data_IF_843710536766
#
_entry.id   IF_843710536766
#
_cell.length_a   1.000
_cell.length_b   1.000
_cell.length_c   1.000
_cell.angle_alpha   90.00
_cell.angle_beta   90.00
_cell.angle_gamma   90.00
#
_symmetry.space_group_name_H-M   'P 1'
#
loop_
_entity.id
_entity.type
_entity.pdbx_description
1 polymer ?
#
# COMPACT_ATOMS: atom_id res chain seq x y z
N UNK A 1 -23.21 -22.35 -18.27
CA UNK A 1 -23.30 -22.13 -16.99
C UNK A 1 -23.02 -20.05 -17.66
N UNK A 2 -23.77 -19.10 -17.45
CA UNK A 2 -23.78 -18.01 -18.40
C UNK A 2 -23.28 -17.13 -16.97
N UNK A 3 -22.17 -17.05 -17.11
CA UNK A 3 -21.87 -15.63 -16.17
C UNK A 3 -22.66 -14.63 -15.87
N UNK A 4 -23.48 -14.70 -14.38
CA UNK A 4 -24.55 -13.57 -14.87
C UNK A 4 -23.60 -12.05 -14.69
N UNK A 5 -24.02 -10.97 -15.72
CA UNK A 5 -23.18 -9.62 -16.08
C UNK A 5 -23.17 -9.07 -14.36
N UNK A 6 -21.99 -9.23 -13.66
CA UNK A 6 -22.21 -8.72 -12.48
C UNK A 6 -22.17 -7.02 -12.76
N UNK A 7 -21.82 -6.64 -13.78
CA UNK A 7 -22.76 -5.52 -14.15
C UNK A 7 -24.05 -4.87 -14.14
N UNK A 8 -24.98 -5.70 -14.01
CA UNK A 8 -26.07 -5.15 -13.29
C UNK A 8 -26.44 -4.84 -11.92
N UNK A 9 -25.36 -5.25 -11.43
CA UNK A 9 -25.95 -5.33 -9.51
C UNK A 9 -25.35 -3.94 -8.73
N UNK A 10 -24.64 -2.88 -10.00
CA UNK A 10 -24.14 -1.72 -9.47
C UNK A 10 -25.13 -0.80 -9.91
N UNK A 11 -25.36 0.60 -9.74
CA UNK A 11 -25.93 1.70 -9.47
C UNK A 11 -25.36 2.31 -10.17
N UNK A 12 -25.10 3.72 -11.71
CA UNK A 12 -24.59 4.63 -12.05
C UNK A 12 -23.80 5.24 -11.28
N UNK A 13 -23.93 5.77 -10.35
CA UNK A 13 -23.49 6.20 -9.28
C UNK A 13 -22.38 5.87 -8.32
N UNK A 14 -22.86 4.48 -8.17
CA UNK A 14 -21.37 3.20 -7.37
C UNK A 14 -20.58 2.86 -8.25
N UNK A 15 -20.69 2.86 -9.94
CA UNK A 15 -19.75 2.73 -10.65
C UNK A 15 -18.89 3.85 -10.84
N UNK A 16 -19.49 4.90 -10.97
CA UNK A 16 -19.00 6.65 -10.99
C UNK A 16 -18.18 6.65 -9.80
N UNK A 17 -18.14 6.51 -8.47
CA UNK A 17 -17.69 6.27 -6.91
C UNK A 17 -16.64 5.51 -7.07
N UNK A 18 -16.94 4.46 -7.13
CA UNK A 18 -15.91 3.33 -7.40
C UNK A 18 -14.79 3.89 -8.27
N UNK A 19 -14.98 4.27 -10.46
CA UNK A 19 -13.59 4.93 -10.85
C UNK A 19 -12.97 5.95 -9.76
N UNK A 20 -13.32 6.79 -9.43
CA UNK A 20 -13.08 8.23 -8.88
C UNK A 20 -12.22 7.62 -7.76
N UNK A 21 -12.61 7.11 -6.91
CA UNK A 21 -11.67 6.10 -5.79
C UNK A 21 -10.11 5.80 -6.29
N UNK A 22 -10.66 4.84 -7.29
CA UNK A 22 -9.45 4.07 -8.14
C UNK A 22 -8.34 4.97 -8.66
N UNK A 23 -8.75 5.59 -9.26
CA UNK A 23 -8.55 7.20 -10.30
C UNK A 23 -7.20 8.11 -9.41
N UNK A 24 -8.19 8.59 -7.99
CA UNK A 24 -7.29 9.64 -6.85
C UNK A 24 -6.64 8.97 -6.55
N UNK A 25 -6.93 7.63 -6.29
CA UNK A 25 -5.59 7.22 -5.40
C UNK A 25 -4.51 7.25 -5.51
N UNK A 26 -3.29 7.75 -4.54
CA UNK A 26 -1.81 8.04 -4.86
C UNK A 26 -0.86 7.32 -3.76
N UNK A 27 -0.10 7.30 -4.07
CA UNK A 27 1.36 6.67 -3.30
C UNK A 27 1.38 8.02 -2.62
N UNK A 28 1.03 8.30 -1.19
CA UNK A 28 1.56 9.53 -0.74
C UNK A 28 2.62 9.35 0.35
N UNK A 29 3.88 10.30 0.04
CA UNK A 29 5.12 10.20 0.47
C UNK A 29 5.37 11.18 1.69
N UNK A 30 4.10 11.75 2.07
CA UNK A 30 4.19 13.18 3.40
C UNK A 30 2.52 12.99 3.63
N UNK A 31 2.56 12.68 5.21
CA UNK A 31 1.58 12.58 6.15
C UNK A 31 1.69 13.95 6.90
N UNK A 32 0.41 14.43 7.52
CA UNK A 32 -0.16 15.12 8.58
C UNK A 32 0.03 13.99 9.59
N UNK A 33 0.66 15.62 10.59
CA UNK A 33 0.83 14.95 12.37
C UNK A 33 -0.57 14.59 12.80
N UNK A 34 -1.27 14.77 12.21
CA UNK A 34 -2.78 14.30 12.95
C UNK A 34 -3.13 12.87 12.73
N UNK A 35 -3.91 12.40 14.29
CA UNK A 35 -3.90 11.21 14.71
C UNK A 35 -5.59 10.97 13.78
N UNK A 36 -5.07 9.69 13.27
CA UNK A 36 -6.55 9.03 12.67
C UNK A 36 -7.33 8.31 13.72
N UNK A 37 -8.76 8.97 13.24
CA UNK A 37 -10.31 8.82 14.17
C UNK A 37 -9.96 6.88 14.50
N UNK A 38 -10.53 6.52 15.44
CA UNK A 38 -10.43 5.13 15.27
C UNK A 38 -11.55 4.27 15.02
N UNK A 39 -12.52 5.19 14.88
CA UNK A 39 -13.59 4.77 14.37
C UNK A 39 -12.99 4.26 12.23
N UNK A 40 -12.49 5.12 11.85
CA UNK A 40 -12.02 4.88 10.32
C UNK A 40 -10.69 4.08 10.33
N UNK A 41 -9.68 3.98 11.69
CA UNK A 41 -9.08 2.78 11.41
C UNK A 41 -9.69 1.49 11.42
N UNK A 42 -10.68 1.31 12.05
CA UNK A 42 -11.37 0.25 12.45
C UNK A 42 -12.26 -0.04 10.75
N UNK A 43 -12.79 0.79 10.30
CA UNK A 43 -13.63 0.22 9.02
C UNK A 43 -12.06 -0.24 7.99
N UNK A 44 -10.87 0.52 8.06
CA UNK A 44 -9.89 0.29 7.38
C UNK A 44 -9.20 -1.10 7.41
N UNK A 45 -9.20 -1.29 8.52
CA UNK A 45 -9.08 -2.76 9.16
C UNK A 45 -9.78 -4.16 8.62
N UNK A 46 -10.97 -3.54 8.53
CA UNK A 46 -12.23 -4.46 7.89
C UNK A 46 -12.57 -4.49 6.61
N UNK A 47 -11.95 -3.22 5.89
CA UNK A 47 -11.87 -3.45 4.60
C UNK A 47 -10.83 -4.59 3.89
N UNK A 48 -9.23 -4.48 4.71
CA UNK A 48 -8.10 -4.59 4.81
C UNK A 48 -8.84 -6.82 4.46
N UNK A 49 -9.07 -6.82 5.50
CA UNK A 49 -10.43 -8.46 5.60
C UNK A 49 -10.96 -9.20 4.55
N UNK A 50 -11.17 -8.02 3.86
CA UNK A 50 -12.22 -9.04 2.58
C UNK A 50 -11.18 -8.98 1.65
N UNK A 51 -9.61 -8.93 1.66
CA UNK A 51 -8.94 -8.86 0.12
C UNK A 51 -9.25 -10.55 0.08
N UNK A 52 -9.26 -11.29 -1.75
CA UNK A 52 -8.86 -12.35 -1.48
C UNK A 52 -7.93 -12.81 -1.24
N UNK A 53 -8.13 -14.41 -0.82
CA UNK A 53 -6.65 -14.74 -0.10
C UNK A 53 -7.15 -16.40 -1.08
N UNK A 54 -6.05 -16.81 -1.53
CA UNK A 54 -6.08 -18.32 -1.79
C UNK A 54 -6.37 -18.99 -0.92
N UNK A 55 -7.63 -20.13 -1.30
CA UNK A 55 -8.03 -21.19 -0.24
C UNK A 55 -8.76 -20.66 0.58
N UNK A 56 -8.96 -19.48 0.73
CA UNK A 56 -9.79 -18.64 2.03
C UNK A 56 -8.52 -18.55 3.41
N UNK A 57 -7.44 -18.77 2.92
CA UNK A 57 -6.62 -18.60 4.46
C UNK A 57 -6.38 -17.72 4.95
N UNK A 58 -6.62 -16.76 4.91
CA UNK A 58 -6.56 -15.12 4.86
C UNK A 58 -5.21 -15.17 6.17
N UNK A 59 -4.37 -15.03 5.29
CA UNK A 59 -3.11 -15.64 6.00
C UNK A 59 -2.47 -14.00 6.78
N UNK A 60 -3.03 -13.02 6.94
CA UNK A 60 -2.60 -11.49 6.82
C UNK A 60 -2.80 -11.49 8.38
N UNK A 61 -1.46 -10.45 8.97
CA UNK A 61 -1.48 -10.05 10.08
C UNK A 61 -1.20 -8.69 10.19
N UNK A 62 -2.34 -7.70 10.92
CA UNK A 62 -1.62 -6.12 11.29
C UNK A 62 -1.28 -6.09 11.86
N UNK A 63 0.01 -5.30 12.01
CA UNK A 63 0.68 -4.59 13.19
C UNK A 63 0.51 -2.75 13.53
N UNK A 64 -0.17 -2.77 14.49
CA UNK A 64 -0.53 -1.04 14.43
C UNK A 64 0.82 -0.63 15.32
N UNK A 65 1.37 0.05 14.78
CA UNK A 65 2.77 0.91 15.33
C UNK A 65 2.10 2.36 16.00
N UNK A 66 1.83 2.79 16.95
CA UNK A 66 1.26 4.26 17.42
C UNK A 66 2.87 4.54 18.05
N UNK A 67 3.93 4.15 18.70
CA UNK A 67 4.71 4.23 19.17
C UNK A 67 5.57 5.82 18.30
N UNK A 68 5.86 6.77 18.78
CA UNK A 68 6.86 7.69 17.43
C UNK A 68 8.14 6.91 17.69
N UNK A 69 8.75 6.27 18.81
CA UNK A 69 10.42 6.00 18.97
C UNK A 69 10.29 4.58 18.34
N UNK A 70 9.31 3.89 17.72
CA UNK A 70 9.49 2.48 16.90
C UNK A 70 9.62 2.98 15.78
N UNK A 71 8.65 3.98 15.67
CA UNK A 71 8.62 4.59 13.66
C UNK A 71 9.88 5.45 13.57
N UNK A 72 10.61 5.95 13.97
CA UNK A 72 11.55 6.38 14.35
C UNK A 72 12.65 5.39 13.90
N UNK A 73 12.93 3.97 14.98
CA UNK A 73 13.93 3.05 14.43
C UNK A 73 13.05 2.44 12.98
N UNK A 74 12.23 2.28 12.96
CA UNK A 74 11.71 1.72 11.72
C UNK A 74 12.20 2.36 9.92
N UNK A 75 12.13 4.12 10.48
CA UNK A 75 12.93 4.68 9.35
C UNK A 75 14.31 5.00 9.58
N UNK A 76 15.05 5.09 10.31
CA UNK A 76 16.54 4.64 10.49
C UNK A 76 16.74 3.54 9.88
N UNK A 77 16.21 2.08 10.20
CA UNK A 77 16.69 0.88 9.12
C UNK A 77 16.23 1.18 8.06
N UNK A 78 14.87 1.54 7.65
CA UNK A 78 15.02 2.12 5.64
C UNK A 78 15.84 2.80 5.06
N UNK A 79 16.42 3.84 5.97
CA UNK A 79 17.11 5.03 5.25
C UNK A 79 18.61 4.55 5.30
N UNK A 80 18.77 3.48 6.16
CA UNK A 80 20.34 2.23 6.30
C UNK A 80 20.32 1.66 4.98
N UNK A 81 19.50 0.49 4.75
CA UNK A 81 19.31 -0.30 3.46
C UNK A 81 19.02 0.66 2.01
N UNK A 82 18.09 1.91 2.43
CA UNK A 82 18.60 2.69 0.86
C UNK A 82 19.44 2.89 0.53
N UNK A 83 20.58 3.29 1.69
CA UNK A 83 21.79 4.03 1.18
C UNK A 83 22.40 2.78 0.71
N UNK A 84 22.77 1.96 1.40
CA UNK A 84 23.39 0.68 0.63
C UNK A 84 22.80 0.13 -0.71
N UNK A 85 21.78 -0.12 -0.68
CA UNK A 85 20.70 -0.32 -1.69
C UNK A 85 21.46 0.93 -3.53
N UNK A 86 21.71 2.26 -2.87
CA UNK A 86 21.74 3.16 -3.67
C UNK A 86 23.43 2.90 -4.38
N UNK A 87 24.19 2.84 -2.95
CA UNK A 87 25.57 2.25 -3.64
C UNK A 87 25.80 0.96 -4.16
N UNK A 88 24.69 -0.20 -4.15
CA UNK A 88 24.95 -1.05 -5.00
C UNK A 88 24.19 -1.26 -6.64
N UNK A 89 23.60 0.11 -6.87
CA UNK A 89 22.88 0.40 -7.70
C UNK A 89 24.17 1.35 -8.70
N UNK A 90 24.58 2.40 -7.91
CA UNK A 90 25.29 3.17 -8.87
C UNK A 90 26.47 2.52 -9.24
N UNK A 91 27.22 1.20 -8.55
CA UNK A 91 28.14 0.39 -9.06
C UNK A 91 28.11 -0.30 -10.51
N UNK A 92 26.86 -1.14 -10.31
CA UNK A 92 26.43 -1.80 -11.84
C UNK A 92 26.25 -0.46 -12.67
N UNK A 93 25.55 0.52 -12.57
CA UNK A 93 25.83 0.96 -13.54
C UNK A 93 27.06 2.12 -13.84
N UNK A 94 28.00 2.00 -13.74
CA UNK A 94 29.38 1.92 -13.96
C UNK A 94 29.93 1.08 -14.42
N UNK A 95 29.53 -0.28 -14.44
CA UNK A 95 30.21 -1.39 -15.15
C UNK A 95 29.37 -1.10 -16.88
N UNK A 96 28.53 -0.67 -17.17
CA UNK A 96 27.95 -0.53 -18.07
C UNK A 96 28.07 0.42 -18.99
N UNK A 97 28.59 1.64 -18.41
CA UNK A 97 29.03 2.52 -19.38
C UNK A 97 30.48 2.68 -19.95
N UNK A 98 31.77 1.28 -19.57
CA UNK A 98 32.55 1.03 -20.30
C UNK A 98 32.65 0.45 -21.29
N UNK A 99 31.82 0.45 -21.80
CA UNK A 99 32.08 -0.15 -23.67
C UNK A 99 31.70 0.84 -24.68
N UNK A 100 32.75 1.45 -24.51
CA UNK A 100 32.96 2.87 -26.79
C UNK A 100 34.10 3.17 -26.23
#
# INVERSE_FOLDING_TARGET
MTISDASDNFTSEERQALYKIILERRDIRSFKKVPIPDDALGRIMQAAHQGPSVGFMQPWGFIMIKSIETRTKVKELFERERQAAAVFFWASRSEVITYH
#
